data_IF_982465827535
#
_entry.id   IF_982465827535
#
_cell.length_a   1.000
_cell.length_b   1.000
_cell.length_c   1.000
_cell.angle_alpha   90.00
_cell.angle_beta   90.00
_cell.angle_gamma   90.00
#
_symmetry.space_group_name_H-M   'P 1'
#
loop_
_entity.id
_entity.type
_entity.pdbx_description
1 polymer ?
#
# COMPACT_ATOMS: atom_id res chain seq x y z
N UNK A 1 38.56 -15.55 -0.47
CA UNK A 1 39.76 -14.62 0.06
C UNK A 1 38.64 -13.24 0.49
N UNK A 2 38.80 -12.87 2.03
CA UNK A 2 37.20 -11.72 2.17
C UNK A 2 38.76 -10.69 1.95
N UNK A 3 38.61 -9.88 1.43
CA UNK A 3 38.88 -8.39 1.00
C UNK A 3 39.39 -7.97 2.82
N UNK A 4 40.65 -7.18 2.51
CA UNK A 4 40.89 -6.56 3.60
C UNK A 4 40.15 -5.36 4.78
N UNK A 5 39.20 -4.48 3.39
CA UNK A 5 38.60 -3.72 3.41
C UNK A 5 37.23 -3.91 3.80
N UNK A 6 37.00 -5.02 3.77
CA UNK A 6 35.37 -5.39 3.96
C UNK A 6 35.88 -5.96 5.55
N UNK A 7 36.66 -7.00 5.72
CA UNK A 7 36.76 -7.19 7.72
C UNK A 7 36.80 -5.87 8.38
N UNK A 8 37.46 -4.86 8.12
CA UNK A 8 37.53 -3.34 8.84
C UNK A 8 36.29 -2.73 8.69
N UNK A 9 35.56 -3.43 7.70
CA UNK A 9 33.81 -2.87 7.63
C UNK A 9 33.41 -3.11 8.81
N UNK A 10 33.55 -4.66 8.53
CA UNK A 10 32.68 -5.49 9.43
C UNK A 10 32.93 -5.20 10.95
N UNK A 11 33.99 -5.44 11.20
CA UNK A 11 34.52 -5.11 12.29
C UNK A 11 34.15 -3.46 12.92
N UNK A 12 34.52 -2.84 12.11
CA UNK A 12 33.89 -1.30 12.33
C UNK A 12 32.30 -1.10 13.32
N UNK A 13 31.40 -2.05 11.84
CA UNK A 13 30.08 -1.94 12.91
C UNK A 13 29.52 -2.21 14.05
N UNK A 14 30.57 -3.65 14.19
CA UNK A 14 30.51 -4.55 15.35
C UNK A 14 30.91 -3.60 16.44
N UNK A 15 31.73 -3.19 16.29
CA UNK A 15 31.94 -2.04 17.35
C UNK A 15 31.62 -0.82 17.38
N UNK A 16 30.94 0.05 16.57
CA UNK A 16 30.03 0.80 16.66
C UNK A 16 28.82 0.89 17.69
N UNK A 17 27.97 -0.75 17.66
CA UNK A 17 27.15 -0.97 18.47
C UNK A 17 27.58 -1.66 19.97
N UNK A 18 29.04 -1.05 20.18
CA UNK A 18 29.76 -1.12 21.52
C UNK A 18 29.24 0.02 22.47
N UNK A 19 28.59 0.96 22.71
CA UNK A 19 28.24 1.54 23.07
C UNK A 19 28.59 1.72 24.68
N UNK A 20 29.09 2.50 26.06
CA UNK A 20 29.07 2.03 27.15
C UNK A 20 28.04 1.83 27.68
N UNK A 21 27.02 2.89 27.31
CA UNK A 21 26.04 2.99 28.26
C UNK A 21 24.62 1.85 27.40
N UNK A 22 23.59 1.77 28.32
CA UNK A 22 22.36 0.86 27.38
C UNK A 22 21.91 1.27 26.09
N UNK A 23 21.56 0.98 25.14
CA UNK A 23 20.84 1.74 24.34
C UNK A 23 19.82 2.46 24.36
N UNK A 24 18.63 2.55 25.23
CA UNK A 24 17.56 3.00 25.53
C UNK A 24 17.94 4.45 26.32
N UNK A 25 19.41 4.79 26.83
CA UNK A 25 19.80 5.48 27.84
C UNK A 25 20.92 6.22 26.57
N UNK A 26 21.25 5.72 25.74
CA UNK A 26 22.81 6.27 25.08
C UNK A 26 21.95 7.93 24.17
N UNK A 27 22.45 8.71 24.28
CA UNK A 27 22.64 9.65 23.92
C UNK A 27 22.39 10.24 22.31
N UNK A 28 22.57 11.03 21.31
CA UNK A 28 23.24 11.48 20.03
C UNK A 28 24.45 11.87 20.13
N UNK A 29 24.94 12.08 21.74
CA UNK A 29 26.37 12.68 21.86
C UNK A 29 27.57 10.81 21.72
N UNK A 30 26.90 10.11 22.41
CA UNK A 30 27.71 8.67 22.74
C UNK A 30 27.78 7.73 21.43
N UNK A 31 26.64 7.78 20.41
CA UNK A 31 26.73 7.62 18.90
C UNK A 31 27.81 8.21 18.26
N UNK A 32 27.81 9.44 18.17
CA UNK A 32 29.17 10.16 17.30
C UNK A 32 30.18 9.90 17.96
N UNK A 33 30.29 9.64 19.41
CA UNK A 33 31.92 9.31 19.99
C UNK A 33 32.38 8.02 19.27
N UNK A 34 31.24 6.89 19.27
CA UNK A 34 31.43 5.70 18.87
C UNK A 34 31.45 5.82 17.39
N UNK A 35 31.14 6.51 16.13
CA UNK A 35 31.62 6.42 14.84
C UNK A 35 32.77 7.33 14.65
N UNK A 36 32.96 8.18 15.79
CA UNK A 36 34.50 8.54 15.46
C UNK A 36 35.65 8.05 15.52
N UNK A 37 35.45 6.99 16.79
CA UNK A 37 36.53 5.67 17.04
C UNK A 37 36.39 5.01 15.54
N UNK A 38 34.81 4.13 15.20
CA UNK A 38 35.11 3.86 14.02
C UNK A 38 35.90 4.29 12.76
N UNK A 39 35.57 5.41 12.68
CA UNK A 39 35.48 6.15 11.76
C UNK A 39 37.29 6.09 10.68
N UNK A 40 38.39 5.59 12.10
CA UNK A 40 39.47 5.69 12.15
C UNK A 40 40.19 4.08 11.37
N UNK A 41 39.21 4.05 10.62
CA UNK A 41 39.36 2.37 9.99
C UNK A 41 38.99 2.55 8.65
N UNK A 42 38.37 3.81 8.51
CA UNK A 42 38.28 4.40 7.04
C UNK A 42 39.47 4.33 5.93
N UNK A 43 40.56 4.70 6.72
CA UNK A 43 41.82 4.90 6.03
C UNK A 43 42.22 3.16 5.36
N UNK A 44 41.50 2.28 5.57
CA UNK A 44 42.03 1.07 5.18
C UNK A 44 40.98 0.02 4.61
N UNK A 45 40.02 1.58 4.30
CA UNK A 45 38.73 0.89 3.63
C UNK A 45 38.11 1.40 2.17
N UNK A 46 38.53 0.51 1.24
CA UNK A 46 37.49 1.18 -0.01
C UNK A 46 36.14 1.62 0.54
N UNK A 47 35.84 2.95 -0.89
CA UNK A 47 34.31 3.51 -1.02
C UNK A 47 33.16 2.38 -0.59
N UNK A 48 33.59 1.88 -1.56
CA UNK A 48 32.18 0.35 -1.02
C UNK A 48 31.78 0.16 0.20
N UNK A 49 33.41 -0.11 0.91
CA UNK A 49 33.45 -0.54 2.53
C UNK A 49 33.06 0.31 3.48
N UNK A 50 33.05 1.42 3.05
CA UNK A 50 32.39 2.83 3.70
C UNK A 50 31.02 2.73 3.51
N UNK A 51 30.63 2.43 2.82
CA UNK A 51 29.15 2.73 2.11
C UNK A 51 28.32 1.16 2.91
N UNK A 52 29.17 0.53 2.64
CA UNK A 52 28.64 -1.01 3.55
C UNK A 52 28.64 -0.80 5.10
N UNK A 53 29.40 -0.12 5.96
CA UNK A 53 29.82 0.67 7.03
C UNK A 53 28.04 0.96 7.77
N UNK A 54 28.16 2.20 6.35
CA UNK A 54 27.18 3.76 6.86
C UNK A 54 25.90 2.30 6.51
N UNK A 55 25.45 1.46 5.86
CA UNK A 55 24.59 0.81 5.51
C UNK A 55 24.28 -0.19 6.78
N UNK A 56 25.32 -0.65 7.23
CA UNK A 56 25.31 -1.73 8.63
C UNK A 56 24.94 -0.97 9.86
N UNK A 57 25.63 0.20 9.69
CA UNK A 57 24.96 1.43 11.11
C UNK A 57 23.73 1.78 11.28
N UNK A 58 23.28 2.99 9.90
CA UNK A 58 22.62 4.13 10.01
C UNK A 58 21.26 2.98 9.47
N UNK A 59 21.32 2.09 8.63
CA UNK A 59 19.89 1.62 7.96
C UNK A 59 19.95 -0.08 7.95
N UNK A 60 20.47 -0.27 9.16
CA UNK A 60 20.11 -1.87 9.48
C UNK A 60 19.00 -1.77 10.64
N UNK A 61 18.54 -2.74 10.52
CA UNK A 61 17.17 -3.27 12.14
C UNK A 61 17.71 -2.85 13.24
N UNK A 62 18.70 -2.70 13.45
CA UNK A 62 19.48 -2.77 15.07
C UNK A 62 19.75 -1.21 14.83
N UNK A 63 20.12 -0.41 13.78
CA UNK A 63 20.33 0.65 13.79
C UNK A 63 19.02 1.52 14.02
N UNK A 64 18.51 1.56 13.04
CA UNK A 64 17.00 2.09 13.31
C UNK A 64 16.21 2.32 14.38
N UNK A 65 16.45 0.99 15.25
CA UNK A 65 15.82 0.59 16.35
C UNK A 65 16.38 1.37 17.49
N UNK A 66 17.45 1.96 17.65
CA UNK A 66 18.71 2.34 18.97
C UNK A 66 19.18 4.01 18.63
N UNK A 67 18.97 4.29 17.10
CA UNK A 67 19.54 5.49 16.72
C UNK A 67 18.29 6.64 16.38
N UNK A 68 18.26 7.75 16.64
CA UNK A 68 17.11 8.76 15.93
C UNK A 68 17.20 8.89 14.43
N UNK A 69 16.04 9.40 13.81
CA UNK A 69 16.69 9.59 12.13
C UNK A 69 18.08 11.09 12.36
N UNK A 70 18.33 12.01 13.32
CA UNK A 70 18.90 12.91 12.82
C UNK A 70 20.14 12.77 13.79
N UNK A 71 20.51 11.75 14.50
CA UNK A 71 21.49 11.40 14.40
C UNK A 71 22.32 10.15 13.62
N UNK A 72 21.31 9.56 12.42
CA UNK A 72 21.96 8.79 11.69
C UNK A 72 21.82 10.11 10.17
N UNK A 73 21.28 11.16 10.05
CA UNK A 73 21.83 12.51 9.24
C UNK A 73 23.10 12.50 9.04
N UNK A 74 23.57 12.98 10.75
CA UNK A 74 25.24 13.69 11.17
C UNK A 74 25.57 12.48 10.83
N UNK A 75 25.82 10.93 11.13
CA UNK A 75 26.84 10.19 10.37
C UNK A 75 27.06 9.59 8.96
N UNK A 76 25.84 9.95 8.80
CA UNK A 76 25.83 10.10 6.74
C UNK A 76 26.63 10.75 6.49
N UNK A 77 26.24 12.51 6.92
CA UNK A 77 27.06 13.64 6.68
C UNK A 77 27.91 13.58 6.68
N UNK A 78 28.91 13.36 7.74
CA UNK A 78 30.21 13.11 8.08
C UNK A 78 30.79 12.31 7.53
N UNK A 79 29.96 10.68 7.27
CA UNK A 79 30.84 9.84 6.05
C UNK A 79 30.99 10.47 4.74
N UNK A 80 30.22 11.47 4.21
CA UNK A 80 30.23 12.01 3.31
C UNK A 80 31.55 12.76 3.16
N UNK A 81 31.28 13.89 3.90
CA UNK A 81 33.05 14.84 4.52
C UNK A 81 34.10 13.47 4.04
N UNK A 82 34.19 12.64 4.96
CA UNK A 82 35.33 12.14 4.65
C UNK A 82 35.11 11.01 3.15
N UNK A 83 34.48 10.88 2.61
CA UNK A 83 34.74 10.54 1.14
C UNK A 83 34.87 11.68 -0.04
N UNK A 84 34.52 13.18 0.47
CA UNK A 84 34.75 13.75 -0.29
C UNK A 84 36.64 14.39 -0.32
N UNK A 85 37.55 13.95 0.91
CA UNK A 85 38.42 14.04 1.38
C UNK A 85 39.57 13.16 0.38
N UNK A 86 38.74 12.20 0.32
CA UNK A 86 39.70 11.05 -0.69
C UNK A 86 39.36 11.49 -2.40
N UNK A 87 38.54 12.44 -2.61
CA UNK A 87 38.67 12.65 -4.69
C UNK A 87 39.70 13.33 -4.64
N UNK A 88 40.29 14.70 -3.98
CA UNK A 88 40.85 15.45 -4.08
C UNK A 88 42.66 14.96 -4.50
N UNK A 89 42.88 14.12 -3.62
CA UNK A 89 44.54 13.60 -4.08
C UNK A 89 44.87 12.23 -5.15
N UNK A 90 43.51 11.97 -5.67
CA UNK A 90 43.63 10.25 -6.68
C UNK A 90 42.67 10.83 -8.19
N UNK A 91 43.76 10.53 -9.08
CA UNK A 91 43.75 11.16 -10.64
C UNK A 91 42.63 9.89 -10.98
N UNK A 92 42.63 8.44 -11.04
CA UNK A 92 42.43 7.21 -11.14
C UNK A 92 41.55 6.94 -10.81
N UNK A 93 41.15 7.07 -9.30
CA UNK A 93 39.81 6.18 -8.28
C UNK A 93 39.13 7.50 -8.27
N UNK A 94 38.94 8.96 -8.64
CA UNK A 94 37.78 9.41 -9.13
C UNK A 94 36.21 9.52 -8.64
N UNK A 95 36.26 7.99 -9.65
CA UNK A 95 35.21 7.60 -10.54
C UNK A 95 34.58 6.73 -8.76
N UNK A 96 35.26 5.86 -7.88
CA UNK A 96 34.97 5.10 -6.80
C UNK A 96 34.37 5.94 -5.71
N UNK A 97 34.97 6.56 -5.66
CA UNK A 97 34.34 8.36 -4.20
C UNK A 97 33.51 8.85 -4.74
N UNK A 98 33.65 9.53 -5.82
CA UNK A 98 31.90 10.06 -6.86
C UNK A 98 31.15 9.41 -6.23
N UNK A 99 30.81 8.50 -6.71
CA UNK A 99 29.76 7.15 -6.63
C UNK A 99 29.68 6.95 -5.35
N UNK A 100 30.65 6.84 -4.47
CA UNK A 100 29.58 6.93 -2.91
C UNK A 100 29.46 8.36 -2.60
N UNK A 101 30.16 9.17 -2.84
CA UNK A 101 29.54 10.50 -2.39
C UNK A 101 27.94 10.48 -3.12
N UNK A 102 27.45 10.25 -4.18
CA UNK A 102 26.21 10.12 -4.74
C UNK A 102 25.40 9.44 -3.43
N UNK A 103 25.81 8.10 -3.67
CA UNK A 103 25.12 7.08 -2.42
C UNK A 103 24.83 8.09 -1.60
N UNK A 104 26.23 8.21 -0.50
CA UNK A 104 25.41 8.74 0.60
C UNK A 104 24.62 10.26 0.60
N UNK A 105 24.40 10.87 -0.81
CA UNK A 105 23.46 12.42 -1.02
C UNK A 105 22.11 11.42 -0.68
N UNK A 106 21.76 10.20 -2.18
CA UNK A 106 20.59 9.32 -2.05
C UNK A 106 20.31 9.10 -0.46
N UNK A 107 21.29 8.77 0.29
CA UNK A 107 20.87 8.40 1.87
C UNK A 107 20.38 9.22 2.78
N UNK A 108 21.05 10.75 2.47
CA UNK A 108 20.31 12.13 3.25
C UNK A 108 19.17 12.26 2.66
N UNK A 109 18.98 12.30 1.62
CA UNK A 109 17.93 12.85 1.26
C UNK A 109 16.07 12.28 1.51
N UNK A 110 16.83 10.66 1.43
CA UNK A 110 16.20 9.53 1.69
C UNK A 110 15.88 9.76 3.40
N UNK A 111 16.74 10.14 4.48
CA UNK A 111 16.44 10.31 5.87
C UNK A 111 15.94 11.68 6.03
N UNK A 112 15.63 12.64 5.19
CA UNK A 112 14.90 13.66 5.35
C UNK A 112 13.30 13.23 5.02
N UNK A 113 13.75 12.27 4.10
CA UNK A 113 11.68 12.03 4.18
C UNK A 113 11.29 11.27 5.37
N UNK A 114 12.26 10.46 6.01
CA UNK A 114 12.60 9.38 7.24
C UNK A 114 11.62 10.15 8.13
N UNK A 115 12.27 11.34 8.58
CA UNK A 115 12.13 12.14 9.13
C UNK A 115 10.55 13.01 9.21
N UNK A 116 10.68 13.37 8.15
CA UNK A 116 9.26 14.43 7.53
C UNK A 116 7.80 13.63 8.18
N UNK A 117 8.00 11.79 7.34
CA UNK A 117 7.12 11.04 8.00
C UNK A 117 7.43 10.15 9.11
N UNK A 118 8.14 10.69 9.80
CA UNK A 118 7.95 10.35 11.84
C UNK A 118 7.33 11.28 11.77
N UNK A 119 7.96 12.73 11.73
CA UNK A 119 7.28 14.16 12.25
C UNK A 119 5.28 14.31 11.98
N UNK A 120 5.33 14.26 10.62
CA UNK A 120 3.59 13.97 10.49
C UNK A 120 3.19 12.77 10.94
N UNK A 121 3.92 11.61 11.91
CA UNK A 121 3.05 10.50 11.88
C UNK A 121 3.27 10.87 14.08
N UNK A 122 4.03 11.22 14.01
CA UNK A 122 4.56 11.63 15.87
C UNK A 122 3.24 12.74 16.01
N UNK A 123 2.59 13.18 15.01
CA UNK A 123 1.25 14.49 15.51
C UNK A 123 0.22 13.24 15.32
N UNK A 124 0.32 12.02 14.45
CA UNK A 124 -1.13 11.25 14.68
C UNK A 124 -1.34 10.44 15.78
N UNK A 125 0.06 10.09 16.01
CA UNK A 125 0.15 8.62 16.83
C UNK A 125 -0.21 9.28 18.38
N UNK A 126 0.26 10.67 18.97
CA UNK A 126 -0.99 10.46 20.08
C UNK A 126 -2.43 9.77 20.12
N UNK A 127 -2.72 9.41 18.72
CA UNK A 127 -3.79 8.60 18.12
C UNK A 127 -4.02 7.32 18.24
N UNK A 128 -2.86 6.23 18.07
CA UNK A 128 -2.41 4.96 18.12
C UNK A 128 -2.09 4.77 17.03
N UNK A 129 -0.58 3.02 17.70
CA UNK A 129 0.29 3.11 17.02
C UNK A 129 -0.25 1.85 15.72
N UNK A 130 0.76 2.60 14.88
CA UNK A 130 1.40 1.16 13.78
C UNK A 130 2.48 1.58 12.75
N UNK A 131 3.84 1.62 12.97
CA UNK A 131 4.88 2.67 12.11
C UNK A 131 5.91 1.61 11.06
N UNK A 132 4.77 0.12 10.63
CA UNK A 132 5.53 -0.57 10.28
C UNK A 132 6.26 -0.39 8.60
N UNK A 133 5.06 0.41 8.12
CA UNK A 133 5.51 1.01 6.61
C UNK A 133 6.60 2.24 7.00
N UNK A 134 7.00 3.07 7.55
CA UNK A 134 7.77 3.88 7.43
C UNK A 134 9.12 2.89 7.89
N UNK A 135 8.80 2.03 8.29
CA UNK A 135 10.21 0.97 9.16
C UNK A 135 10.68 0.32 7.39
N UNK A 136 9.80 -0.10 7.03
CA UNK A 136 10.05 -0.78 5.64
C UNK A 136 10.66 -0.25 4.27
N UNK A 137 10.38 1.49 4.45
CA UNK A 137 10.70 2.92 3.79
C UNK A 137 11.99 2.77 4.14
N UNK A 138 12.30 3.06 5.60
CA UNK A 138 13.74 3.34 5.71
C UNK A 138 14.76 2.21 5.86
N UNK A 139 14.28 1.03 5.77
CA UNK A 139 15.42 0.46 5.33
C UNK A 139 15.56 0.23 3.90
N UNK A 140 14.53 0.65 3.09
CA UNK A 140 15.02 0.83 1.81
C UNK A 140 16.22 1.61 1.60
N UNK A 141 17.10 2.86 2.20
CA UNK A 141 17.82 3.76 1.69
C UNK A 141 17.87 4.46 0.72
N UNK A 142 16.58 4.98 0.45
CA UNK A 142 16.29 5.54 -0.99
C UNK A 142 16.23 4.93 -2.04
N UNK A 143 16.27 3.64 -2.03
CA UNK A 143 16.09 2.40 -3.27
C UNK A 143 14.79 2.54 -3.88
N UNK A 144 14.23 3.21 -4.90
CA UNK A 144 13.50 3.45 -5.48
C UNK A 144 12.89 2.02 -6.27
N UNK A 145 13.72 1.10 -6.58
CA UNK A 145 13.10 0.15 -7.33
C UNK A 145 12.44 -0.84 -6.15
N UNK A 146 12.30 -0.55 -4.55
CA UNK A 146 11.55 -0.71 -3.44
C UNK A 146 10.47 -0.24 -3.30
N UNK A 147 10.14 0.81 -3.87
CA UNK A 147 8.83 1.42 -3.63
C UNK A 147 7.65 0.93 -3.74
N UNK A 148 7.52 0.55 -4.76
CA UNK A 148 6.30 -0.25 -5.65
C UNK A 148 5.95 -1.26 -4.24
N UNK A 149 7.07 -2.00 -3.89
CA UNK A 149 6.70 -3.27 -2.67
C UNK A 149 5.48 -2.44 -1.46
N UNK A 150 6.72 -1.39 -0.89
CA UNK A 150 6.76 -0.44 -0.13
C UNK A 150 5.08 0.23 -0.31
N UNK A 151 4.96 0.43 -1.24
CA UNK A 151 3.59 1.35 -1.36
C UNK A 151 2.19 -0.13 -1.52
N UNK A 152 2.60 -1.43 -1.62
CA UNK A 152 1.56 -2.04 -1.56
C UNK A 152 1.27 -2.81 -0.33
N UNK A 153 2.71 -2.68 0.72
CA UNK A 153 2.44 -3.28 2.08
C UNK A 153 1.90 -1.84 2.57
N UNK A 154 2.02 -0.56 2.14
CA UNK A 154 1.10 0.84 2.95
C UNK A 154 -0.42 0.25 2.48
N UNK A 155 -0.57 0.05 1.46
CA UNK A 155 -2.27 -0.07 1.29
C UNK A 155 -2.86 -1.09 1.97
N UNK A 156 -2.18 -2.37 2.08
CA UNK A 156 -2.80 -3.57 2.47
C UNK A 156 -3.01 -2.84 4.43
N UNK A 157 -1.97 -2.08 4.94
CA UNK A 157 -1.93 -1.82 6.01
C UNK A 157 -3.17 -1.11 6.51
N UNK A 158 -3.33 -1.16 8.28
CA UNK A 158 -4.22 -0.84 8.90
C UNK A 158 -4.37 0.70 9.24
N UNK A 159 -4.00 1.31 7.97
CA UNK A 159 -3.31 3.11 8.42
C UNK A 159 -4.88 3.50 7.63
N UNK A 160 -5.13 5.02 7.94
CA UNK A 160 -6.24 5.71 7.89
C UNK A 160 -6.10 6.29 6.09
N UNK A 161 -7.18 6.56 5.51
CA UNK A 161 -6.99 7.04 3.97
C UNK A 161 -6.22 8.19 4.18
N UNK A 162 -6.70 9.41 4.68
CA UNK A 162 -5.35 10.37 4.67
C UNK A 162 -3.85 10.14 5.27
N UNK A 163 -3.68 9.29 6.33
CA UNK A 163 -2.13 9.03 6.51
C UNK A 163 -1.63 7.98 5.26
N UNK A 164 -2.48 7.13 4.89
CA UNK A 164 -1.74 6.59 3.37
C UNK A 164 -1.59 7.82 2.42
N UNK A 165 -2.67 8.86 2.35
CA UNK A 165 -2.38 9.66 0.78
C UNK A 165 -0.99 10.85 1.21
N UNK A 166 -0.97 11.11 2.72
CA UNK A 166 0.14 11.70 3.94
C UNK A 166 1.77 11.03 3.21
N UNK A 167 1.26 9.62 3.35
CA UNK A 167 2.51 8.81 3.48
C UNK A 167 2.89 8.80 1.96
N UNK A 168 2.14 8.74 1.06
CA UNK A 168 2.21 8.45 -0.47
C UNK A 168 2.92 10.07 -1.14
N UNK A 169 2.14 11.13 -0.05
CA UNK A 169 2.64 12.68 -0.89
C UNK A 169 4.08 13.00 -0.64
N UNK A 170 4.97 12.09 0.37
CA UNK A 170 6.35 12.19 0.81
C UNK A 170 7.01 11.48 0.35
N UNK A 171 6.70 10.70 -0.46
CA UNK A 171 7.49 9.18 -1.16
C UNK A 171 8.25 10.13 -2.24
N UNK A 172 9.31 9.75 -2.49
CA UNK A 172 9.69 10.42 -3.70
C UNK A 172 9.19 9.43 -4.93
N UNK A 173 7.93 10.10 -5.03
CA UNK A 173 7.62 9.38 -6.42
C UNK A 173 7.83 9.99 -7.94
N UNK A 174 7.97 9.68 -9.14
CA UNK A 174 7.79 9.77 -10.60
C UNK A 174 6.19 10.89 -10.63
N UNK A 175 6.17 11.97 -11.44
CA UNK A 175 5.18 12.50 -11.06
C UNK A 175 4.25 12.59 -11.53
N UNK A 176 3.61 11.14 -10.66
CA UNK A 176 2.03 11.38 -10.54
C UNK A 176 1.22 11.39 -9.73
N UNK A 177 0.08 11.41 -10.09
CA UNK A 177 -1.33 12.40 -9.00
C UNK A 177 -1.35 11.29 -7.86
N UNK A 178 -2.09 11.40 -6.69
CA UNK A 178 -2.53 10.35 -6.17
C UNK A 178 -3.51 9.51 -6.22
N UNK A 179 -4.05 9.78 -7.57
CA UNK A 179 -5.61 8.76 -8.43
C UNK A 179 -4.61 7.98 -9.48
N UNK A 180 -3.83 8.26 -10.34
CA UNK A 180 -2.47 8.03 -11.02
C UNK A 180 -1.93 6.68 -10.23
N UNK A 181 -1.40 7.00 -8.67
CA UNK A 181 -1.07 6.10 -8.23
C UNK A 181 -2.07 4.71 -8.27
N UNK A 182 -2.79 5.27 -7.74
CA UNK A 182 -4.17 4.42 -7.17
C UNK A 182 -4.40 3.56 -8.15
N UNK A 183 -4.82 4.11 -9.42
CA UNK A 183 -5.25 3.61 -11.08
C UNK A 183 -4.01 2.56 -11.25
N UNK A 184 -2.47 2.78 -11.27
CA UNK A 184 -1.46 1.73 -10.88
C UNK A 184 -1.23 0.52 -10.00
N UNK A 185 -1.69 1.07 -8.85
CA UNK A 185 -1.69 0.26 -8.01
C UNK A 185 -2.87 -1.17 -7.79
N UNK A 186 -3.96 -0.68 -9.03
CA UNK A 186 -5.01 -1.27 -8.88
C UNK A 186 -4.83 -2.97 -10.48
N UNK A 187 -3.71 -1.87 -11.27
CA UNK A 187 -3.61 -2.31 -12.61
C UNK A 187 -2.76 -3.53 -12.04
N UNK A 188 -1.77 -3.20 -11.18
CA UNK A 188 -0.55 -3.99 -10.53
C UNK A 188 -1.47 -5.14 -9.95
N UNK A 189 -2.53 -5.01 -8.76
CA UNK A 189 -3.30 -6.28 -8.22
C UNK A 189 -4.10 -6.77 -9.00
N UNK A 190 -4.84 -6.44 -9.86
CA UNK A 190 -5.61 -7.27 -11.00
C UNK A 190 -4.03 -7.95 -11.93
N UNK A 191 -3.30 -7.76 -12.20
CA UNK A 191 -2.32 -8.32 -12.66
C UNK A 191 -1.36 -9.47 -12.33
N UNK A 192 -1.33 -9.38 -10.75
CA UNK A 192 -0.85 -9.80 -10.01
C UNK A 192 -2.12 -11.24 -9.63
N UNK A 193 -3.24 -10.66 -9.22
CA UNK A 193 -4.32 -11.95 -9.02
C UNK A 193 -4.53 -12.69 -10.34
N UNK A 194 -4.53 -12.45 -11.80
CA UNK A 194 -4.95 -13.03 -12.63
C UNK A 194 -3.53 -14.14 -12.62
N UNK A 195 -2.24 -13.65 -12.30
CA UNK A 195 -1.37 -14.74 -11.91
C UNK A 195 -1.29 -15.72 -10.74
N UNK A 196 -2.12 -15.42 -9.82
CA UNK A 196 -2.04 -15.90 -8.35
C UNK A 196 -3.20 -15.31 -7.81
N UNK A 197 -3.78 -16.70 -7.66
CA UNK A 197 -5.10 -16.53 -6.92
C UNK A 197 -5.07 -16.63 -5.48
N UNK A 198 -4.39 -16.11 -4.98
CA UNK A 198 -3.89 -16.72 -3.63
C UNK A 198 -4.58 -15.64 -2.92
N UNK A 199 -5.00 -15.58 -1.37
CA UNK A 199 -4.94 -14.93 -0.25
C UNK A 199 -4.79 -13.44 -0.22
N UNK A 200 -3.36 -13.67 -0.12
CA UNK A 200 -2.52 -12.12 0.04
C UNK A 200 -2.92 -10.81 -1.49
N UNK A 201 -2.96 -11.64 -2.74
CA UNK A 201 -3.38 -10.86 -3.91
C UNK A 201 -4.90 -10.93 -3.74
N UNK A 202 -5.90 -11.59 -3.11
CA UNK A 202 -7.28 -11.14 -3.20
C UNK A 202 -7.19 -9.91 -1.96
N UNK A 203 -6.56 -10.01 -1.07
CA UNK A 203 -6.47 -8.92 0.81
C UNK A 203 -6.12 -7.79 -0.38
N UNK A 204 -5.14 -7.68 -1.09
CA UNK A 204 -4.30 -6.66 -1.92
C UNK A 204 -4.99 -5.77 -2.88
N UNK A 205 -6.24 -6.30 -4.07
CA UNK A 205 -7.33 -6.03 -4.60
C UNK A 205 -8.08 -5.59 -4.09
N UNK A 206 -9.01 -6.36 -2.93
CA UNK A 206 -9.61 -5.58 -2.27
C UNK A 206 -9.33 -4.01 -1.50
N UNK A 207 -8.24 -4.16 -0.65
CA UNK A 207 -7.60 -2.87 0.24
C UNK A 207 -7.26 -2.19 -1.13
N UNK A 208 -6.98 -2.01 -1.87
CA UNK A 208 -6.47 -1.27 -3.01
C UNK A 208 -8.17 -0.12 -3.82
N UNK A 209 -9.19 -1.33 -4.05
CA UNK A 209 -10.54 -1.27 -3.79
C UNK A 209 -11.34 -0.20 -2.81
N UNK A 210 -10.89 -0.46 -1.56
CA UNK A 210 -11.17 0.38 -0.43
C UNK A 210 -10.68 1.59 -0.06
N UNK A 211 -9.45 1.94 -0.87
CA UNK A 211 -8.53 2.87 -1.01
C UNK A 211 -9.13 3.64 -1.89
N UNK A 212 -9.44 3.22 -3.00
CA UNK A 212 -10.12 4.31 -4.23
C UNK A 212 -11.40 4.98 -4.08
N UNK A 213 -12.61 3.97 -3.09
CA UNK A 213 -13.68 3.81 -2.37
C UNK A 213 -13.29 5.39 -1.55
N UNK A 214 -12.38 5.02 -0.68
CA UNK A 214 -11.94 6.51 0.04
C UNK A 214 -11.94 7.49 0.13
N UNK A 215 -11.44 7.21 -1.45
CA UNK A 215 -10.52 8.96 -2.31
C UNK A 215 -11.85 9.44 -2.71
N UNK A 216 -12.56 9.11 -2.84
CA UNK A 216 -14.45 9.33 -3.96
C UNK A 216 -14.72 9.96 -3.60
N UNK A 217 -14.75 10.44 -2.40
CA UNK A 217 -14.83 11.55 -1.08
C UNK A 217 -14.65 12.81 -1.29
N UNK A 218 -13.35 12.86 -2.66
CA UNK A 218 -13.11 14.01 -2.37
C UNK A 218 -13.33 14.88 -3.61
N UNK A 219 -13.77 16.10 -4.26
CA UNK A 219 -14.40 16.77 -5.11
C UNK A 219 -13.80 16.29 -6.89
N UNK A 220 -12.08 15.98 -6.69
CA UNK A 220 -11.47 16.23 -8.02
C UNK A 220 -11.10 14.81 -8.12
N UNK A 221 -11.87 13.59 -7.18
CA UNK A 221 -11.60 12.20 -7.90
C UNK A 221 -11.76 11.59 -9.39
N UNK A 222 -10.93 10.82 -9.45
CA UNK A 222 -11.23 10.18 -10.96
C UNK A 222 -11.75 8.57 -10.98
N UNK A 223 -12.73 8.03 -11.16
CA UNK A 223 -12.72 7.05 -11.03
C UNK A 223 -12.14 6.01 -12.01
N UNK A 224 -10.94 5.05 -11.60
CA UNK A 224 -10.20 4.10 -12.43
C UNK A 224 -11.37 3.33 -13.23
N UNK A 225 -11.30 2.82 -14.55
CA UNK A 225 -11.59 2.73 -15.53
C UNK A 225 -11.38 0.87 -15.25
N UNK A 226 -10.77 0.43 -14.97
CA UNK A 226 -10.37 -0.62 -14.13
C UNK A 226 -11.48 -1.61 -13.35
N UNK A 227 -11.84 -0.32 -12.46
CA UNK A 227 -12.98 -1.05 -11.59
C UNK A 227 -14.06 -1.32 -12.42
N UNK A 228 -14.81 -1.28 -13.03
CA UNK A 228 -15.73 -1.36 -14.31
C UNK A 228 -15.78 -2.82 -14.40
N UNK A 229 -14.47 -3.19 -15.30
CA UNK A 229 -14.04 -4.68 -15.59
C UNK A 229 -14.23 -5.92 -14.11
N UNK A 230 -13.64 -5.25 -13.39
CA UNK A 230 -13.81 -6.24 -12.05
C UNK A 230 -15.49 -6.33 -12.02
N UNK A 231 -16.34 -5.59 -12.19
CA UNK A 231 -18.15 -6.26 -11.67
C UNK A 231 -18.49 -7.50 -12.22
N UNK A 232 -17.84 -7.47 -13.92
CA UNK A 232 -18.22 -8.53 -14.66
C UNK A 232 -16.94 -9.41 -14.94
N UNK A 233 -15.88 -10.05 -13.79
CA UNK A 233 -15.03 -10.36 -14.15
C UNK A 233 -15.58 -12.14 -13.57
N UNK A 234 -16.17 -13.16 -13.76
CA UNK A 234 -16.01 -14.37 -13.38
C UNK A 234 -15.20 -14.77 -12.65
N UNK A 235 -13.83 -14.82 -12.15
CA UNK A 235 -12.61 -15.21 -11.92
C UNK A 235 -12.74 -14.61 -10.69
N UNK A 236 -13.27 -13.84 -10.61
CA UNK A 236 -12.99 -12.87 -9.51
C UNK A 236 -13.75 -13.62 -8.06
N UNK A 237 -13.30 -13.11 -7.07
CA UNK A 237 -14.41 -13.44 -5.64
C UNK A 237 -15.96 -12.69 -5.52
N UNK A 238 -16.90 -13.18 -5.13
CA UNK A 238 -17.80 -12.16 -4.86
C UNK A 238 -17.72 -10.72 -3.94
N UNK A 239 -16.63 -11.24 -3.24
CA UNK A 239 -16.44 -10.29 -2.32
C UNK A 239 -15.83 -8.92 -3.25
N UNK A 240 -14.64 -9.12 -3.68
CA UNK A 240 -14.38 -8.27 -5.00
C UNK A 240 -15.33 -7.42 -5.62
N UNK A 241 -15.85 -8.26 -6.53
CA UNK A 241 -16.78 -7.89 -7.08
C UNK A 241 -18.11 -6.69 -6.61
N UNK A 242 -18.48 -7.40 -5.40
CA UNK A 242 -19.29 -6.48 -4.86
C UNK A 242 -19.13 -5.15 -4.69
N UNK A 243 -17.66 -5.17 -3.93
CA UNK A 243 -16.97 -4.14 -3.89
C UNK A 243 -16.56 -2.84 -5.12
N UNK A 244 -16.24 -3.41 -5.99
CA UNK A 244 -16.35 -2.80 -7.46
C UNK A 244 -17.79 -1.86 -7.68
N UNK A 245 -18.79 -2.80 -7.11
CA UNK A 245 -20.53 -2.63 -7.85
C UNK A 245 -20.84 -1.35 -7.06
N UNK A 246 -20.16 -1.56 -5.30
CA UNK A 246 -20.54 -0.70 -4.06
C UNK A 246 -19.82 0.82 -4.73
N UNK A 247 -18.51 0.78 -5.31
CA UNK A 247 -18.00 2.12 -5.58
C UNK A 247 -18.30 2.70 -6.80
N UNK A 248 -19.07 1.75 -7.79
CA UNK A 248 -19.91 2.09 -9.12
C UNK A 248 -20.67 2.82 -8.50
N UNK A 249 -21.97 2.52 -7.47
CA UNK A 249 -23.02 2.92 -7.47
C UNK A 249 -22.69 4.15 -6.31
N UNK A 250 -21.46 4.15 -5.56
CA UNK A 250 -21.47 5.37 -4.75
C UNK A 250 -21.04 6.80 -5.61
N UNK A 251 -21.01 6.30 -6.79
CA UNK A 251 -21.25 7.86 -8.09
C UNK A 251 -22.33 7.74 -8.59
N UNK A 252 -22.95 9.22 -8.06
CA UNK A 252 -24.40 9.29 -8.14
C UNK A 252 -24.81 9.38 -9.77
N UNK A 253 -26.06 9.13 -10.11
CA UNK A 253 -26.59 7.96 -11.12
C UNK A 253 -26.27 9.16 -12.55
N UNK A 254 -25.32 9.98 -12.98
CA UNK A 254 -24.92 11.11 -13.66
C UNK A 254 -24.02 10.30 -15.29
N UNK A 255 -24.05 8.75 -14.63
CA UNK A 255 -23.22 8.62 -16.13
C UNK A 255 -23.93 7.08 -16.56
N UNK A 256 -25.33 7.09 -17.68
CA UNK A 256 -24.93 6.69 -18.37
C UNK A 256 -24.97 5.03 -18.36
N UNK A 257 -25.85 4.36 -17.35
CA UNK A 257 -25.85 2.73 -17.75
C UNK A 257 -27.25 2.26 -17.59
N UNK A 258 -27.18 1.46 -18.10
CA UNK A 258 -29.30 0.88 -17.52
C UNK A 258 -28.89 0.05 -16.31
N UNK A 259 -29.63 0.48 -15.32
CA UNK A 259 -29.99 0.47 -14.32
C UNK A 259 -30.07 -1.00 -14.31
N UNK A 260 -30.41 -1.86 -15.03
CA UNK A 260 -30.63 -3.09 -15.74
C UNK A 260 -29.44 -4.08 -15.68
N UNK A 261 -27.93 -3.66 -16.24
CA UNK A 261 -26.68 -3.88 -16.36
C UNK A 261 -25.98 -3.91 -15.08
N UNK A 262 -25.90 -3.28 -14.29
CA UNK A 262 -25.27 -2.91 -12.73
C UNK A 262 -26.54 -4.08 -11.49
N UNK A 263 -27.73 -3.97 -12.30
CA UNK A 263 -28.60 -4.72 -11.31
C UNK A 263 -28.44 -6.44 -11.37
N UNK A 264 -28.31 -6.56 -12.68
CA UNK A 264 -27.49 -8.21 -13.08
C UNK A 264 -25.91 -8.81 -12.66
N UNK A 265 -25.16 -7.94 -13.01
CA UNK A 265 -23.90 -7.94 -11.89
C UNK A 265 -24.12 -8.28 -10.62
N UNK A 266 -24.68 -7.58 -9.59
CA UNK A 266 -25.19 -7.20 -8.40
C UNK A 266 -25.49 -8.42 -7.92
N UNK A 267 -26.73 -8.75 -8.63
CA UNK A 267 -27.60 -10.18 -8.57
C UNK A 267 -26.53 -11.53 -8.64
N UNK A 268 -25.98 -11.23 -9.82
CA UNK A 268 -24.99 -12.37 -9.88
C UNK A 268 -23.85 -12.51 -8.84
N UNK A 269 -23.07 -11.33 -8.48
CA UNK A 269 -22.23 -11.46 -7.56
C UNK A 269 -23.34 -11.76 -6.14
N UNK A 270 -24.15 -10.82 -5.78
CA UNK A 270 -24.88 -11.68 -4.20
C UNK A 270 -25.03 -13.25 -4.60
N UNK A 271 -25.30 -13.48 -5.19
CA UNK A 271 -25.58 -14.95 -5.76
C UNK A 271 -24.46 -15.78 -5.14
N UNK A 272 -23.81 -15.46 -6.30
CA UNK A 272 -21.87 -16.31 -5.69
C UNK A 272 -21.63 -16.10 -4.38
N UNK A 273 -21.71 -15.04 -3.83
CA UNK A 273 -21.38 -14.86 -2.05
C UNK A 273 -21.90 -16.02 -1.13
N UNK A 274 -22.70 -17.10 -1.38
CA UNK A 274 -23.35 -18.10 -0.54
C UNK A 274 -23.75 -19.22 -1.56
N UNK A 275 -23.91 -19.48 -2.49
CA UNK A 275 -24.04 -20.49 -3.66
C UNK A 275 -22.50 -20.65 -4.15
N UNK A 276 -21.85 -21.31 -4.09
CA UNK A 276 -20.55 -22.08 -4.17
C UNK A 276 -20.73 -22.38 -6.12
N UNK A 277 -22.18 -22.77 -6.53
CA UNK A 277 -22.08 -23.07 -7.86
C UNK A 277 -23.68 -22.39 -7.85
N UNK A 278 -23.77 -21.56 -8.79
CA UNK A 278 -25.15 -20.61 -9.51
C UNK A 278 -26.24 -21.98 -9.84
N UNK A 279 -26.84 -22.05 -9.39
CA UNK A 279 -28.42 -22.91 -8.84
C UNK A 279 -28.85 -23.58 -10.65
N UNK A 280 -28.34 -21.83 -11.60
CA UNK A 280 -29.17 -22.23 -12.82
C UNK A 280 -28.02 -20.98 -13.64
N UNK A 281 -27.83 -20.48 -15.07
CA UNK A 281 -27.94 -19.61 -15.48
C UNK A 281 -28.72 -18.98 -15.57
N UNK A 282 -28.86 -17.37 -15.54
CA UNK A 282 -29.74 -16.47 -16.06
C UNK A 282 -29.05 -15.14 -16.62
N UNK A 283 -29.72 -14.63 -17.70
CA UNK A 283 -28.94 -13.78 -18.19
C UNK A 283 -30.05 -12.08 -18.01
N UNK A 284 -28.72 -10.97 -18.27
CA UNK A 284 -29.68 -9.38 -18.38
C UNK A 284 -30.76 -9.35 -18.23
N UNK A 285 -31.81 -10.39 -19.28
CA UNK A 285 -33.12 -10.39 -19.74
C UNK A 285 -34.41 -10.65 -18.98
N UNK A 286 -33.15 -11.31 -17.67
CA UNK A 286 -34.43 -11.94 -16.58
C UNK A 286 -34.60 -11.12 -15.19
N UNK A 287 -33.74 -9.69 -15.92
CA UNK A 287 -34.14 -8.87 -14.45
C UNK A 287 -34.58 -7.39 -15.09
N UNK A 288 -34.74 -7.31 -16.22
CA UNK A 288 -35.40 -6.20 -17.18
C UNK A 288 -37.09 -5.89 -16.71
N UNK A 289 -37.64 -6.70 -16.25
CA UNK A 289 -38.97 -6.02 -15.82
C UNK A 289 -39.28 -6.59 -14.51
N UNK A 290 -40.17 -5.91 -13.75
CA UNK A 290 -40.43 -6.60 -12.49
C UNK A 290 -41.15 -8.08 -12.97
N UNK A 291 -41.65 -8.82 -14.04
CA UNK A 291 -42.48 -9.52 -13.55
C UNK A 291 -40.97 -10.91 -14.14
N UNK A 292 -40.25 -10.15 -14.67
CA UNK A 292 -39.02 -11.63 -15.32
C UNK A 292 -38.22 -11.44 -13.27
N UNK A 293 -37.70 -10.35 -12.84
CA UNK A 293 -37.50 -9.98 -11.22
C UNK A 293 -38.34 -11.42 -10.45
N UNK A 294 -39.23 -11.33 -10.33
CA UNK A 294 -40.41 -12.33 -9.50
C UNK A 294 -40.00 -13.58 -9.93
N UNK A 295 -39.94 -14.04 -11.32
CA UNK A 295 -39.65 -15.57 -11.92
C UNK A 295 -38.39 -15.93 -11.49
N UNK A 296 -37.38 -15.05 -11.99
CA UNK A 296 -35.80 -15.49 -11.01
C UNK A 296 -35.81 -15.13 -9.79
N UNK A 297 -36.95 -15.16 -9.50
CA UNK A 297 -36.77 -14.80 -7.19
C UNK A 297 -37.63 -15.93 -7.01
N UNK A 298 -38.47 -16.62 -7.66
CA UNK A 298 -39.42 -17.27 -7.50
C UNK A 298 -38.33 -18.95 -7.79
N UNK A 299 -37.64 -19.28 -9.22
CA UNK A 299 -36.54 -20.03 -8.88
C UNK A 299 -35.59 -20.25 -8.09
N UNK A 300 -35.01 -18.89 -7.70
CA UNK A 300 -33.79 -19.02 -6.89
C UNK A 300 -34.31 -19.64 -5.10
N UNK A 301 -35.77 -19.18 -4.89
CA UNK A 301 -36.61 -19.87 -3.66
C UNK A 301 -36.40 -20.97 -3.66
N UNK A 302 -36.91 -21.64 -5.28
CA UNK A 302 -37.06 -23.30 -5.35
C UNK A 302 -35.84 -23.78 -4.94
N UNK A 303 -34.60 -23.48 -5.40
CA UNK A 303 -33.28 -24.20 -5.18
C UNK A 303 -32.92 -23.77 -3.61
N UNK A 304 -33.62 -22.75 -2.85
CA UNK A 304 -32.83 -22.30 -1.51
C UNK A 304 -33.37 -23.66 -0.49
N UNK A 305 -31.84 -24.46 -0.41
CA UNK A 305 -31.61 -25.68 0.35
C UNK A 305 -31.04 -25.35 2.09
N UNK A 306 -30.48 -24.14 2.18
CA UNK A 306 -29.55 -23.62 3.51
C UNK A 306 -29.99 -22.25 3.70
N UNK A 307 -29.88 -22.16 5.47
CA UNK A 307 -30.15 -20.85 6.10
C UNK A 307 -29.57 -19.95 5.29
N UNK A 308 -28.11 -20.01 4.93
CA UNK A 308 -27.54 -19.14 3.74
C UNK A 308 -28.29 -18.49 2.38
N UNK A 309 -28.76 -19.55 1.93
CA UNK A 309 -29.72 -18.96 0.70
C UNK A 309 -30.48 -18.11 1.23
N UNK A 310 -31.53 -18.24 2.29
CA UNK A 310 -32.39 -17.29 2.80
C UNK A 310 -31.78 -16.01 3.05
N UNK A 311 -31.01 -15.75 3.74
CA UNK A 311 -30.08 -15.06 3.60
C UNK A 311 -29.63 -13.89 2.67
N UNK A 312 -29.10 -14.34 1.54
CA UNK A 312 -28.76 -14.07 0.43
C UNK A 312 -30.36 -13.68 -0.20
N UNK A 313 -31.21 -14.03 -0.40
CA UNK A 313 -32.17 -14.05 -0.92
C UNK A 313 -33.12 -12.55 -0.42
N UNK A 314 -32.71 -12.63 0.50
CA UNK A 314 -33.27 -11.08 1.50
C UNK A 314 -31.83 -9.89 0.93
N UNK A 315 -30.82 -10.42 0.59
CA UNK A 315 -30.09 -9.28 0.35
C UNK A 315 -30.47 -8.58 -1.22
N UNK A 316 -30.76 -9.94 -2.18
CA UNK A 316 -31.17 -9.54 -3.45
C UNK A 316 -32.46 -8.54 -3.02
N UNK A 317 -33.21 -8.98 -2.72
CA UNK A 317 -35.02 -7.93 -2.74
C UNK A 317 -34.02 -6.46 -1.74
N UNK A 318 -33.39 -6.63 -1.11
CA UNK A 318 -33.19 -4.93 -0.39
C UNK A 318 -32.37 -4.09 -1.85
N UNK A 319 -31.93 -5.10 -2.59
CA UNK A 319 -30.73 -4.55 -3.49
C UNK A 319 -31.69 -4.37 -4.82
N UNK A 320 -32.86 -4.78 -5.27
CA UNK A 320 -33.78 -4.57 -6.29
C UNK A 320 -34.24 -3.34 -6.18
N UNK A 321 -34.91 -2.80 -7.25
CA UNK A 321 -36.22 -2.56 -7.64
C UNK A 321 -37.22 -2.12 -6.83
N UNK A 322 -37.64 -1.27 -5.79
CA UNK A 322 -39.09 -1.54 -5.24
C UNK A 322 -40.42 -2.00 -6.55
N UNK A 323 -41.27 -2.97 -6.00
CA UNK A 323 -42.16 -3.47 -6.81
C UNK A 323 -43.80 -2.71 -6.91
N UNK A 324 -43.31 -2.05 -8.24
CA UNK A 324 -44.35 -0.56 -8.86
C UNK A 324 -46.06 -0.53 -7.75
N UNK A 325 -46.27 -1.41 -6.77
CA UNK A 325 -47.85 -1.53 -6.13
C UNK A 325 -47.76 -1.38 -4.79
N UNK A 326 -47.10 -0.58 -3.98
CA UNK A 326 -47.61 -0.18 -2.34
C UNK A 326 -48.27 1.53 -2.14
N UNK A 327 -47.73 2.22 -3.48
CA UNK A 327 -48.66 3.30 -3.34
C UNK A 327 -49.79 3.29 -4.37
N UNK A 328 -49.91 2.65 -5.22
CA UNK A 328 -51.35 2.69 -5.55
C UNK A 328 -52.69 1.82 -5.61
N UNK A 329 -52.03 0.79 -4.50
CA UNK A 329 -53.20 -0.39 -3.52
C UNK A 329 -53.62 0.51 -2.69
N UNK A 330 -52.96 2.17 -1.86
CA UNK A 330 -53.10 2.65 -0.90
C UNK A 330 -54.40 3.85 -1.15
N UNK A 331 -53.95 4.53 -2.47
CA UNK A 331 -55.01 5.68 -3.23
C UNK A 331 -55.79 4.75 -3.69
N UNK A 332 -56.11 3.33 -3.98
CA UNK A 332 -57.80 3.01 -4.55
C UNK A 332 -58.48 2.27 -3.20
N UNK A 333 -58.20 2.68 -2.27
CA UNK A 333 -59.09 2.16 -1.03
C UNK A 333 -59.71 3.54 -0.62
N UNK A 334 -59.39 4.42 -1.33
CA UNK A 334 -60.09 5.80 -0.41
C UNK A 334 -61.53 6.51 -1.52
N UNK A 335 -62.12 5.45 -2.31
CA UNK A 335 -63.39 5.81 -2.75
C UNK A 335 -64.60 5.39 -2.59
#
# INVERSE_FOLDING_TARGET
>A
MVEPGKLYSAWAQKEFFKVSVPFAQASQQDWLEQYELCKTCFSKMAASDVLDFVKGTCFSEHGISVMSTECREIIVSRSKENCLIKIYPMEDEVDEWDEAVKALDIFLEHLIIVRNLEAEICAQILKKKKLTNIRFFDLSRGDTSQLDKILQMAVISNISAESFRQFVTLLPHTSQTFEQLLTTLLKTAIGKFKCSNGTEETKLLYRVLQRIQENLKHESSILPQEVETLCGDPNLTAEIRLKALEILQSLKPHAVRSDTTLLYRQTQAIIASGWKQAPFSFEESDLATEESREQLFSKLLRHASAWQHLLILKDILNSWPPCSDLESRLTSNIH
#
